data_IF_043089765467
#
_entry.id   IF_043089765467
#
_cell.length_a   1.000
_cell.length_b   1.000
_cell.length_c   1.000
_cell.angle_alpha   90.00
_cell.angle_beta   90.00
_cell.angle_gamma   90.00
#
_symmetry.space_group_name_H-M   'P 1'
#
loop_
_entity.id
_entity.type
_entity.pdbx_description
1 polymer ?
#
# COMPACT_ATOMS: atom_id res chain seq x y z
N UNK A 1 0.93 -14.57 -12.71
CA UNK A 1 1.83 -13.95 -12.30
C UNK A 1 3.09 -15.26 -12.92
N UNK A 2 2.86 -16.09 -12.55
CA UNK A 2 3.41 -17.23 -12.59
C UNK A 2 4.14 -17.80 -14.33
N UNK A 3 3.02 -17.16 -14.93
CA UNK A 3 3.06 -17.89 -16.55
C UNK A 3 4.23 -16.77 -16.96
N UNK A 4 4.80 -15.34 -16.12
CA UNK A 4 5.56 -14.36 -16.52
C UNK A 4 7.58 -14.86 -15.94
N UNK A 5 7.17 -16.20 -15.35
CA UNK A 5 8.46 -16.52 -14.58
C UNK A 5 9.11 -15.78 -13.35
N UNK A 6 7.52 -15.02 -12.81
CA UNK A 6 8.26 -14.35 -11.67
C UNK A 6 8.08 -14.74 -10.35
N UNK A 7 9.16 -14.64 -9.67
CA UNK A 7 9.26 -15.34 -8.44
C UNK A 7 7.88 -15.25 -7.24
N UNK A 8 8.07 -16.13 -7.13
CA UNK A 8 6.86 -16.78 -6.30
C UNK A 8 6.07 -15.73 -5.15
N UNK A 9 7.24 -15.38 -4.77
CA UNK A 9 6.88 -14.47 -3.57
C UNK A 9 6.28 -13.20 -3.88
N UNK A 10 6.67 -12.70 -5.43
CA UNK A 10 5.88 -11.53 -5.94
C UNK A 10 4.66 -11.84 -6.71
N UNK A 11 4.35 -13.17 -6.93
CA UNK A 11 3.24 -13.87 -7.44
C UNK A 11 1.94 -14.08 -6.03
N UNK A 12 2.39 -14.17 -5.10
CA UNK A 12 1.48 -14.30 -3.63
C UNK A 12 1.30 -12.45 -3.26
N UNK A 13 1.90 -11.79 -3.54
CA UNK A 13 1.86 -10.14 -2.89
C UNK A 13 0.76 -9.97 -3.72
N UNK A 14 1.04 -9.65 -5.53
CA UNK A 14 -0.33 -9.85 -6.15
C UNK A 14 -1.21 -10.40 -6.52
N UNK A 15 -1.15 -11.23 -5.79
CA UNK A 15 -2.66 -12.15 -5.66
C UNK A 15 -3.33 -11.65 -3.95
N UNK A 16 -2.62 -11.51 -2.61
CA UNK A 16 -3.11 -11.44 -1.65
C UNK A 16 -3.53 -10.04 -0.98
N UNK A 17 -2.58 -9.01 -1.80
CA UNK A 17 -3.00 -7.52 -1.47
C UNK A 17 -3.82 -7.14 -1.13
N UNK A 18 -5.44 -7.60 -1.75
CA UNK A 18 -6.75 -7.26 -1.24
C UNK A 18 -7.27 -8.06 -0.35
N UNK A 19 -6.62 -9.04 0.06
CA UNK A 19 -7.63 -10.04 1.27
C UNK A 19 -7.78 -8.87 2.60
N UNK A 20 -8.87 -9.39 3.02
CA UNK A 20 -8.97 -8.91 4.47
C UNK A 20 -8.22 -9.33 5.73
N UNK A 21 -7.56 -10.98 5.59
CA UNK A 21 -6.68 -11.22 6.24
C UNK A 21 -5.20 -10.63 5.76
N UNK A 22 -4.47 -9.91 7.25
CA UNK A 22 -3.03 -9.71 7.01
C UNK A 22 -2.25 -10.84 7.00
N UNK A 23 -1.47 -11.63 6.42
CA UNK A 23 -0.22 -12.11 6.90
C UNK A 23 0.71 -11.17 7.63
N UNK A 24 0.76 -10.52 8.65
CA UNK A 24 1.60 -9.54 9.35
C UNK A 24 3.21 -10.09 9.17
N UNK A 25 3.64 -11.45 9.52
CA UNK A 25 5.19 -12.27 8.84
C UNK A 25 5.66 -11.75 7.78
N UNK A 26 4.84 -11.34 6.34
CA UNK A 26 5.24 -10.86 5.51
C UNK A 26 5.31 -9.72 4.93
N UNK A 27 6.42 -8.93 5.16
CA UNK A 27 7.07 -7.76 5.24
C UNK A 27 6.78 -6.89 4.07
N UNK A 28 6.72 -7.28 2.68
CA UNK A 28 6.54 -7.27 1.87
C UNK A 28 5.03 -6.94 1.07
N UNK A 29 4.46 -7.95 1.56
CA UNK A 29 2.91 -7.98 1.30
C UNK A 29 2.64 -6.79 2.53
N UNK A 30 2.65 -6.65 3.51
CA UNK A 30 2.39 -5.51 4.46
C UNK A 30 2.46 -4.13 3.51
N UNK A 31 3.93 -3.86 3.16
CA UNK A 31 4.46 -2.53 2.63
C UNK A 31 3.49 -2.29 1.37
N UNK A 32 2.82 -3.47 0.51
CA UNK A 32 2.60 -3.12 -0.96
C UNK A 32 0.42 -3.19 -0.45
N UNK A 33 -0.11 -3.31 1.00
CA UNK A 33 -1.12 -3.25 1.42
C UNK A 33 -0.76 -1.67 1.66
N UNK A 34 0.06 -0.74 2.58
CA UNK A 34 0.51 0.07 3.30
C UNK A 34 0.11 0.97 1.92
N UNK A 35 1.09 1.10 0.83
CA UNK A 35 1.04 1.53 0.07
C UNK A 35 -0.39 1.75 -1.17
N UNK A 36 -0.89 0.55 -1.02
CA UNK A 36 -2.20 0.63 -1.50
C UNK A 36 -3.09 1.47 -0.66
N UNK A 37 -3.48 1.50 0.36
CA UNK A 37 -4.39 2.25 0.88
C UNK A 37 -3.87 3.66 0.61
N UNK A 38 -2.73 4.20 1.17
CA UNK A 38 -2.34 5.75 0.69
C UNK A 38 -2.48 6.12 -0.37
N UNK A 39 -2.78 5.25 -1.75
CA UNK A 39 -2.95 5.58 -3.17
C UNK A 39 -4.35 6.02 -3.18
N UNK A 40 -5.17 4.59 -2.23
CA UNK A 40 -6.63 4.65 -2.27
C UNK A 40 -6.97 6.15 -1.32
N UNK A 41 -6.62 6.26 -0.92
CA UNK A 41 -6.58 7.92 -0.04
C UNK A 41 -6.45 9.11 -0.82
N UNK A 42 -5.52 8.54 -1.39
CA UNK A 42 -5.18 10.47 -2.04
C UNK A 42 -5.58 10.14 -3.89
N UNK A 43 -6.84 9.64 -4.20
CA UNK A 43 -7.39 9.42 -5.24
C UNK A 43 -6.15 8.98 -6.48
N UNK A 44 -4.85 8.02 -6.01
CA UNK A 44 -4.40 7.71 -6.98
C UNK A 44 -4.58 6.24 -7.61
N UNK A 45 -4.93 6.52 -9.05
CA UNK A 45 -5.11 4.84 -9.69
C UNK A 45 -6.65 4.93 -9.78
N UNK A 46 -7.33 3.64 -9.78
CA UNK A 46 -8.77 3.70 -10.07
C UNK A 46 -9.44 3.18 -9.13
N UNK A 47 -9.23 3.36 -7.79
CA UNK A 47 -9.85 3.41 -6.51
C UNK A 47 -10.08 4.82 -5.77
N UNK A 48 -10.63 5.43 -5.28
CA UNK A 48 -10.82 6.69 -4.58
C UNK A 48 -11.52 6.32 -3.05
N UNK A 49 -10.66 6.76 -1.86
CA UNK A 49 -11.18 6.70 -0.69
C UNK A 49 -11.09 7.41 0.33
N UNK A 50 -10.98 8.68 0.31
CA UNK A 50 -10.96 9.78 1.52
C UNK A 50 -11.01 9.43 2.86
N UNK A 51 -12.20 8.50 2.83
CA UNK A 51 -12.54 7.85 4.10
C UNK A 51 -11.39 6.75 4.80
N UNK A 52 -10.41 6.21 4.68
CA UNK A 52 -9.45 5.25 5.04
C UNK A 52 -8.48 6.64 6.17
N UNK A 53 -8.58 5.68 7.14
CA UNK A 53 -8.23 6.71 7.97
C UNK A 53 -6.54 5.62 8.33
N UNK A 54 -5.34 6.12 7.98
CA UNK A 54 -4.15 5.60 7.70
C UNK A 54 -3.70 5.02 9.18
N UNK A 55 -3.56 5.84 10.16
CA UNK A 55 -3.24 5.35 11.16
C UNK A 55 -3.79 4.20 12.26
N UNK A 56 -4.78 4.27 11.63
CA UNK A 56 -5.97 3.07 12.62
C UNK A 56 -5.84 1.85 11.52
N UNK A 57 -4.51 1.79 10.33
CA UNK A 57 -4.53 0.53 9.84
C UNK A 57 -3.89 -0.40 10.16
N UNK A 58 -4.11 -1.78 10.04
CA UNK A 58 -3.16 -3.08 10.71
C UNK A 58 -1.27 -2.89 10.20
N UNK A 59 -1.69 -2.35 8.72
CA UNK A 59 -0.50 -2.18 8.15
C UNK A 59 0.91 -1.53 9.07
N UNK A 60 -0.27 -0.05 9.09
CA UNK A 60 0.35 1.39 9.88
C UNK A 60 0.99 0.59 11.38
N UNK A 61 0.29 -0.31 11.64
CA UNK A 61 0.68 -0.67 13.17
C UNK A 61 2.01 -1.46 12.82
N UNK A 62 2.13 -2.57 12.22
CA UNK A 62 3.02 -3.59 11.79
C UNK A 62 4.45 -2.71 11.13
N UNK A 63 4.15 -2.03 10.41
CA UNK A 63 5.74 -1.01 9.70
C UNK A 63 5.98 -0.12 10.67
N UNK A 64 4.94 0.30 11.95
CA UNK A 64 5.57 1.29 13.00
C UNK A 64 5.58 2.34 12.80
N UNK A 65 4.85 3.02 11.48
CA UNK A 65 4.89 4.22 10.87
C UNK A 65 4.26 4.69 12.22
N UNK A 66 4.81 6.51 12.00
CA UNK A 66 4.46 7.62 12.73
C UNK A 66 3.28 8.12 11.95
N UNK A 67 2.62 9.36 12.63
CA UNK A 67 1.56 10.21 11.67
C UNK A 67 2.49 11.07 10.62
N UNK A 68 3.83 11.31 11.51
CA UNK A 68 4.60 12.28 10.42
C UNK A 68 5.72 11.09 9.44
N UNK A 69 5.66 9.75 8.97
CA UNK A 69 5.63 8.85 8.33
C UNK A 69 4.71 8.92 7.32
N UNK A 70 4.17 9.04 7.47
CA UNK A 70 2.86 8.99 6.83
C UNK A 70 1.99 10.57 5.69
N UNK A 71 2.09 11.43 6.60
CA UNK A 71 2.28 13.05 6.33
C UNK A 71 3.14 12.98 4.67
N UNK A 72 4.82 12.37 5.45
CA UNK A 72 5.68 12.55 4.83
C UNK A 72 5.98 11.49 3.12
N UNK A 73 4.90 10.93 3.38
CA UNK A 73 4.88 9.56 2.08
C UNK A 73 3.59 10.34 1.40
N UNK A 74 3.04 10.74 2.05
CA UNK A 74 1.48 11.44 1.37
C UNK A 74 1.99 12.64 0.36
N UNK A 75 2.56 13.27 1.06
CA UNK A 75 3.39 15.02 0.21
C UNK A 75 4.52 14.17 -0.96
N UNK A 76 5.44 13.49 -0.20
CA UNK A 76 5.84 12.48 -1.42
C UNK A 76 5.29 11.84 -2.89
N UNK A 77 4.39 11.65 -2.27
CA UNK A 77 3.17 10.93 -3.60
C UNK A 77 2.86 12.20 -4.05
N UNK A 78 2.28 13.04 -4.02
CA UNK A 78 1.90 14.65 -4.30
C UNK A 78 2.94 14.90 -5.17
N UNK A 79 4.14 15.20 -4.48
CA UNK A 79 5.60 15.82 -5.65
C UNK A 79 5.53 15.06 -6.52
N UNK A 80 5.48 13.52 -6.35
CA UNK A 80 5.75 12.48 -7.34
C UNK A 80 5.52 12.71 -8.72
N UNK A 81 4.67 13.79 -9.32
CA UNK A 81 4.70 13.92 -10.74
C UNK A 81 3.74 12.58 -11.21
N UNK A 82 3.58 11.61 -10.51
CA UNK A 82 2.80 10.00 -10.92
C UNK A 82 1.48 10.30 -11.87
N UNK A 83 1.00 11.58 -11.72
CA UNK A 83 -0.10 11.86 -11.88
C UNK A 83 -0.26 13.54 -13.00
N UNK A 84 0.90 14.11 -13.82
CA UNK A 84 0.99 14.98 -14.22
C UNK A 84 0.54 14.58 -15.92
N UNK A 85 -1.09 15.09 -16.12
CA UNK A 85 -1.39 14.21 -17.00
C UNK A 85 -1.18 15.47 -17.91
#
# INVERSE_FOLDING_TARGET
MTNWNLPEKYCRIARDHHLTELDSTNLLLVMVRMANQVCHKMGIGLIEDPSIVLMESRETAQLQLSEMDLARLEVRLEDSQVIAA
#
